data_IF_034479123307
#
_entry.id   IF_034479123307
#
_cell.length_a   1.000
_cell.length_b   1.000
_cell.length_c   1.000
_cell.angle_alpha   90.00
_cell.angle_beta   90.00
_cell.angle_gamma   90.00
#
_symmetry.space_group_name_H-M   'P 1'
#
loop_
_entity.id
_entity.type
_entity.pdbx_description
1 polymer ?
#
# COMPACT_ATOMS: atom_id res chain seq x y z
N UNK A 1 -11.55 3.10 -16.23
CA UNK A 1 -10.75 2.13 -15.65
C UNK A 1 -11.77 0.50 -16.33
N UNK A 2 -10.59 -0.49 -16.28
CA UNK A 2 -11.45 -1.32 -17.06
C UNK A 2 -10.42 -2.65 -15.81
N UNK A 3 -11.62 -3.42 -15.26
CA UNK A 3 -11.23 -4.50 -14.36
C UNK A 3 -11.20 -5.54 -15.37
N UNK A 4 -10.02 -6.57 -15.62
CA UNK A 4 -10.57 -7.57 -16.34
C UNK A 4 -10.56 -9.03 -14.85
N UNK A 5 -11.25 -9.69 -14.81
CA UNK A 5 -11.63 -10.55 -14.34
C UNK A 5 -11.55 -12.08 -15.04
N UNK A 6 -10.59 -13.00 -14.40
CA UNK A 6 -9.81 -13.44 -14.95
C UNK A 6 -10.47 -14.89 -13.82
N UNK A 7 -10.44 -16.40 -14.20
CA UNK A 7 -10.55 -17.13 -13.14
C UNK A 7 -11.58 -18.29 -13.59
N UNK A 8 -11.49 -19.87 -12.94
CA UNK A 8 -12.33 -21.34 -13.86
C UNK A 8 -13.68 -20.89 -13.69
N UNK A 9 -14.19 -21.69 -13.69
CA UNK A 9 -15.99 -21.66 -13.94
C UNK A 9 -16.50 -21.64 -13.13
N UNK A 10 -15.79 -22.06 -11.78
CA UNK A 10 -16.41 -22.41 -10.16
C UNK A 10 -15.58 -21.32 -9.09
N UNK A 11 -15.03 -20.20 -9.56
CA UNK A 11 -13.81 -19.41 -9.20
C UNK A 11 -15.17 -18.47 -8.08
N UNK A 12 -16.40 -17.83 -8.55
CA UNK A 12 -17.06 -16.91 -8.00
C UNK A 12 -17.19 -16.00 -8.32
N UNK A 13 -16.16 -15.70 -9.79
CA UNK A 13 -16.04 -14.67 -10.88
C UNK A 13 -17.48 -14.09 -11.08
N UNK A 14 -18.30 -14.76 -11.45
CA UNK A 14 -19.74 -14.59 -11.96
C UNK A 14 -20.05 -13.57 -10.58
N UNK A 15 -20.02 -13.74 -9.36
CA UNK A 15 -20.57 -13.25 -8.07
C UNK A 15 -19.88 -11.95 -7.55
N UNK A 16 -18.89 -11.99 -8.14
CA UNK A 16 -17.79 -10.99 -7.77
C UNK A 16 -18.00 -9.72 -8.76
N UNK A 17 -18.64 -10.14 -10.09
CA UNK A 17 -18.77 -9.15 -11.11
C UNK A 17 -19.84 -8.21 -10.95
N UNK A 18 -20.90 -8.99 -9.95
CA UNK A 18 -22.08 -8.61 -10.01
C UNK A 18 -21.97 -7.95 -8.47
N UNK A 19 -20.79 -8.21 -7.60
CA UNK A 19 -20.61 -7.33 -6.60
C UNK A 19 -20.01 -5.97 -7.10
N UNK A 20 -19.04 -6.24 -8.02
CA UNK A 20 -18.50 -4.61 -8.57
C UNK A 20 -19.60 -4.13 -9.39
N UNK A 21 -20.96 -4.57 -9.98
CA UNK A 21 -22.21 -3.73 -10.55
C UNK A 21 -22.63 -3.12 -9.32
N UNK A 22 -23.07 -3.51 -8.59
CA UNK A 22 -23.59 -3.05 -7.21
C UNK A 22 -22.81 -1.45 -6.67
N UNK A 23 -21.58 -1.82 -6.70
CA UNK A 23 -20.47 -0.72 -6.75
C UNK A 23 -20.68 0.07 -7.50
N UNK A 24 -21.12 0.51 -8.73
CA UNK A 24 -21.22 1.50 -9.81
C UNK A 24 -20.39 1.33 -11.20
N UNK A 25 -19.97 -0.31 -11.03
CA UNK A 25 -19.42 -0.88 -12.18
C UNK A 25 -20.21 -1.36 -13.29
N UNK A 26 -19.59 -0.41 -14.85
CA UNK A 26 -20.77 -1.58 -15.62
C UNK A 26 -19.95 -2.51 -16.07
N UNK A 27 -20.95 -3.51 -16.51
CA UNK A 27 -20.45 -4.58 -17.09
C UNK A 27 -20.46 -4.46 -18.25
N UNK A 28 -19.37 -5.10 -18.98
CA UNK A 28 -18.74 -5.31 -20.99
C UNK A 28 -18.40 -6.26 -20.76
N UNK A 29 -18.99 -6.30 -22.38
CA UNK A 29 -18.83 -8.08 -23.20
C UNK A 29 -17.64 -8.07 -23.36
N UNK A 30 -16.53 -9.09 -23.02
CA UNK A 30 -15.36 -9.40 -23.88
C UNK A 30 -15.25 -9.24 -25.50
N UNK A 31 -14.32 -8.98 -25.42
CA UNK A 31 -13.90 -8.84 -27.32
C UNK A 31 -12.45 -8.39 -27.37
N UNK A 32 -11.56 -9.34 -28.27
CA UNK A 32 -9.93 -9.06 -28.62
C UNK A 32 -9.93 -8.01 -28.75
N UNK A 33 -10.18 -6.78 -29.26
CA UNK A 33 -10.32 -5.18 -29.48
C UNK A 33 -10.99 -3.85 -28.48
N UNK A 34 -11.00 -4.81 -27.42
CA UNK A 34 -12.01 -3.73 -26.70
C UNK A 34 -11.31 -2.59 -25.61
N UNK A 35 -10.24 -3.21 -25.73
CA UNK A 35 -9.03 -1.56 -25.08
C UNK A 35 -8.94 -1.12 -26.07
N UNK A 36 -9.33 -1.29 -27.37
CA UNK A 36 -9.07 -0.06 -28.66
C UNK A 36 -10.36 0.35 -28.60
N UNK A 37 -11.59 -0.34 -28.43
CA UNK A 37 -13.00 0.40 -28.76
C UNK A 37 -13.13 1.33 -27.39
N UNK A 38 -12.64 0.72 -26.43
CA UNK A 38 -12.94 1.91 -25.12
C UNK A 38 -12.59 3.20 -25.67
N UNK A 39 -10.74 3.63 -26.17
CA UNK A 39 -10.19 4.35 -26.64
C UNK A 39 -11.07 5.20 -27.41
N UNK A 40 -11.34 4.28 -28.38
CA UNK A 40 -12.04 5.85 -30.14
C UNK A 40 -13.27 5.83 -29.20
N UNK A 41 -14.52 4.92 -28.25
CA UNK A 41 -15.14 5.90 -27.67
C UNK A 41 -15.05 6.91 -26.52
N UNK A 42 -14.14 6.89 -25.76
CA UNK A 42 -13.98 7.91 -25.21
C UNK A 42 -14.57 7.47 -23.50
N UNK A 43 -14.60 6.39 -23.28
CA UNK A 43 -15.16 5.62 -22.52
C UNK A 43 -14.06 4.96 -21.36
N UNK A 44 -12.92 4.93 -21.93
CA UNK A 44 -11.77 4.91 -20.66
C UNK A 44 -11.88 5.03 -19.72
N UNK A 45 -12.87 6.64 -19.61
CA UNK A 45 -12.69 7.01 -17.90
C UNK A 45 -14.05 6.57 -17.15
N UNK A 46 -14.50 5.78 -17.32
CA UNK A 46 -16.17 4.93 -16.70
C UNK A 46 -15.22 3.63 -15.63
N UNK A 47 -16.08 3.50 -15.03
CA UNK A 47 -15.64 2.57 -14.43
C UNK A 47 -15.99 0.80 -14.54
N UNK A 48 -15.22 0.34 -15.58
CA UNK A 48 -15.91 -0.94 -16.09
C UNK A 48 -15.16 -2.07 -15.92
N UNK A 49 -16.06 -3.54 -16.10
CA UNK A 49 -15.49 -4.64 -15.84
C UNK A 49 -16.09 -5.69 -16.97
N UNK A 50 -15.22 -6.83 -17.12
CA UNK A 50 -15.36 -7.69 -18.14
C UNK A 50 -14.68 -9.09 -17.40
N UNK A 51 -15.57 -9.75 -18.09
CA UNK A 51 -15.07 -11.33 -17.24
C UNK A 51 -14.54 -11.93 -18.71
N UNK A 52 -12.97 -12.85 -18.45
CA UNK A 52 -12.20 -12.86 -19.65
C UNK A 52 -12.29 -14.45 -20.16
N UNK A 53 -12.82 -15.12 -20.46
CA UNK A 53 -12.95 -16.36 -20.89
C UNK A 53 -11.83 -17.33 -21.14
N UNK A 54 -10.64 -16.97 -21.32
CA UNK A 54 -9.44 -18.13 -21.10
C UNK A 54 -8.29 -16.75 -20.32
N UNK A 55 -6.90 -17.75 -19.97
CA UNK A 55 -5.96 -16.64 -19.89
C UNK A 55 -5.28 -16.31 -20.78
N UNK A 56 -5.42 -16.66 -22.17
CA UNK A 56 -4.29 -16.16 -23.45
C UNK A 56 -5.21 -14.93 -23.49
N UNK A 57 -6.63 -14.78 -23.35
CA UNK A 57 -7.73 -13.63 -23.57
C UNK A 57 -6.86 -12.32 -23.53
N UNK A 58 -6.49 -12.22 -22.11
CA UNK A 58 -5.24 -11.26 -21.46
C UNK A 58 -4.11 -10.40 -22.52
N UNK A 59 -3.34 -11.59 -23.79
CA UNK A 59 -2.73 -10.55 -24.04
C UNK A 59 -3.31 -9.73 -25.23
N UNK A 60 -4.55 -9.64 -25.52
CA UNK A 60 -5.27 -8.60 -26.33
C UNK A 60 -5.52 -7.16 -25.55
N UNK A 61 -5.96 -7.13 -23.94
CA UNK A 61 -6.35 -6.19 -23.59
C UNK A 61 -5.02 -5.62 -22.88
N UNK A 62 -3.76 -6.37 -22.30
CA UNK A 62 -2.82 -5.48 -21.44
C UNK A 62 -1.35 -4.99 -21.87
N UNK A 63 -2.06 -4.02 -23.17
CA UNK A 63 -1.28 -3.18 -23.61
C UNK A 63 -1.34 -1.52 -22.96
N UNK A 64 -2.21 -1.38 -22.22
CA UNK A 64 -2.94 -0.19 -21.84
C UNK A 64 -2.93 -0.11 -20.21
N UNK A 65 -1.87 1.08 -19.33
CA UNK A 65 -2.32 1.06 -18.30
C UNK A 65 -3.35 1.00 -17.38
N UNK A 66 -4.53 1.45 -18.12
CA UNK A 66 -5.76 1.32 -17.61
C UNK A 66 -6.79 0.28 -16.86
N UNK A 67 -6.16 -0.59 -17.67
CA UNK A 67 -6.68 -2.27 -17.67
C UNK A 67 -5.90 -2.92 -16.61
N UNK A 68 -6.19 -3.39 -15.62
CA UNK A 68 -6.16 -3.94 -14.39
C UNK A 68 -6.75 -5.71 -14.28
N UNK A 69 -5.89 -6.95 -14.11
CA UNK A 69 -6.11 -7.45 -14.18
C UNK A 69 -6.24 -8.37 -12.96
N UNK A 70 -7.57 -8.92 -12.79
CA UNK A 70 -8.14 -9.53 -10.92
C UNK A 70 -7.87 -10.96 -11.37
N UNK A 71 -7.46 -11.84 -10.60
CA UNK A 71 -7.32 -13.23 -10.91
C UNK A 71 -8.07 -13.49 -9.72
N UNK A 72 -9.26 -14.56 -9.45
CA UNK A 72 -9.86 -15.16 -8.41
C UNK A 72 -9.57 -16.66 -8.69
N UNK A 73 -9.18 -17.27 -7.44
CA UNK A 73 -8.71 -18.95 -7.50
C UNK A 73 -9.85 -19.20 -7.20
N UNK A 74 -9.98 -20.47 -7.66
CA UNK A 74 -11.30 -21.35 -7.26
C UNK A 74 -10.61 -21.99 -5.50
N UNK A 75 -11.19 -23.02 -5.13
CA UNK A 75 -10.91 -23.27 -3.78
C UNK A 75 -10.23 -24.82 -4.22
N UNK A 76 -9.06 -24.68 -3.76
CA UNK A 76 -7.98 -25.83 -3.71
C UNK A 76 -8.62 -27.28 -2.94
N UNK A 77 -9.02 -28.76 -3.42
CA UNK A 77 -9.60 -29.30 -2.73
C UNK A 77 -11.28 -29.37 -2.79
N UNK A 78 -11.75 -28.16 -3.00
CA UNK A 78 -13.42 -28.28 -2.90
C UNK A 78 -13.87 -29.72 -4.33
N UNK A 79 -14.71 -29.63 -3.99
CA UNK A 79 -15.75 -30.32 -4.68
C UNK A 79 -16.08 -29.97 -6.03
N UNK A 80 -15.98 -28.46 -6.22
CA UNK A 80 -16.10 -27.68 -7.40
C UNK A 80 -14.70 -27.64 -8.43
N UNK A 81 -13.70 -28.39 -7.37
CA UNK A 81 -12.83 -27.98 -8.34
C UNK A 81 -12.46 -29.49 -9.58
N UNK A 82 -12.16 -29.33 -10.57
CA UNK A 82 -12.57 -29.93 -11.82
C UNK A 82 -11.07 -30.14 -12.83
N UNK A 83 -10.31 -31.31 -13.40
CA UNK A 83 -8.86 -31.55 -14.03
C UNK A 83 -9.30 -30.37 -14.85
N UNK A 84 -10.09 -29.78 -15.90
CA UNK A 84 -9.92 -28.41 -16.58
C UNK A 84 -9.25 -27.38 -15.68
N UNK A 85 -9.37 -27.06 -14.28
CA UNK A 85 -8.89 -26.09 -13.56
C UNK A 85 -7.63 -26.48 -13.45
N UNK A 86 -6.88 -26.90 -13.61
CA UNK A 86 -5.49 -27.88 -13.77
C UNK A 86 -4.62 -27.16 -14.76
N UNK A 87 -4.96 -27.35 -15.77
CA UNK A 87 -5.05 -26.75 -16.95
C UNK A 87 -4.79 -25.12 -17.20
N UNK A 88 -6.08 -24.22 -16.82
CA UNK A 88 -6.52 -22.93 -16.72
C UNK A 88 -5.20 -22.62 -15.66
N UNK A 89 -4.95 -23.45 -14.64
CA UNK A 89 -3.97 -22.85 -13.54
C UNK A 89 -2.48 -22.90 -14.19
N UNK A 90 -1.95 -23.68 -14.99
CA UNK A 90 -0.66 -23.69 -16.31
C UNK A 90 -0.78 -22.89 -16.64
N UNK A 91 -1.78 -22.31 -17.73
CA UNK A 91 -1.73 -21.20 -18.66
C UNK A 91 -1.62 -19.77 -17.80
N UNK A 92 -1.83 -19.68 -16.44
CA UNK A 92 -1.82 -18.36 -15.90
C UNK A 92 -0.44 -18.57 -15.37
N UNK A 93 0.04 -19.76 -14.41
CA UNK A 93 1.76 -19.76 -14.02
C UNK A 93 2.36 -19.34 -15.39
N UNK A 94 2.05 -19.97 -16.55
CA UNK A 94 3.15 -19.90 -17.95
C UNK A 94 3.15 -17.88 -18.45
N UNK A 95 1.82 -17.78 -18.37
CA UNK A 95 1.40 -16.39 -18.23
C UNK A 95 2.64 -15.49 -17.63
N UNK A 96 2.44 -15.64 -16.22
CA UNK A 96 3.53 -14.84 -15.11
C UNK A 96 4.83 -15.53 -15.44
N UNK A 97 5.56 -16.56 -15.92
CA UNK A 97 7.03 -16.89 -16.30
C UNK A 97 7.63 -16.28 -17.16
N UNK A 98 6.36 -16.20 -18.51
CA UNK A 98 6.74 -15.08 -19.81
C UNK A 98 6.74 -13.87 -19.62
N UNK A 99 6.19 -13.44 -18.06
CA UNK A 99 6.22 -11.86 -17.73
C UNK A 99 5.46 -11.43 -18.42
N UNK A 100 4.20 -11.67 -19.19
CA UNK A 100 3.11 -11.36 -19.59
C UNK A 100 1.79 -10.80 -18.19
N UNK A 101 2.02 -11.27 -17.58
CA UNK A 101 1.29 -10.96 -16.32
C UNK A 101 1.97 -9.96 -15.42
N UNK A 102 2.37 -9.14 -15.30
CA UNK A 102 3.47 -7.97 -14.59
C UNK A 102 2.83 -7.90 -13.45
N UNK A 103 1.55 -7.15 -12.98
CA UNK A 103 0.77 -6.86 -12.42
C UNK A 103 -0.67 -7.38 -12.13
N UNK A 104 -1.24 -8.03 -11.26
CA UNK A 104 -2.69 -8.35 -11.18
C UNK A 104 -2.75 -8.20 -9.45
N UNK A 105 -4.26 -8.27 -8.94
CA UNK A 105 -4.90 -8.26 -8.07
C UNK A 105 -5.12 -10.06 -7.93
N UNK A 106 -4.54 -10.32 -7.19
CA UNK A 106 -4.51 -11.94 -6.85
C UNK A 106 -5.94 -11.97 -5.80
N UNK A 107 -7.05 -12.87 -5.64
CA UNK A 107 -8.65 -12.86 -5.13
C UNK A 107 -8.29 -14.19 -4.23
N UNK A 108 -7.48 -14.83 -2.89
CA UNK A 108 -7.70 -16.02 -2.72
C UNK A 108 -9.06 -16.54 -2.70
N UNK A 109 -9.33 -18.08 -2.33
CA UNK A 109 -10.27 -18.82 -2.69
C UNK A 109 -11.08 -18.30 -0.84
N UNK A 110 -12.00 -18.38 -1.01
CA UNK A 110 -13.19 -18.17 0.09
C UNK A 110 -14.40 -19.16 0.11
N UNK A 111 -14.53 -19.65 1.36
CA UNK A 111 -15.59 -21.03 1.41
C UNK A 111 -17.14 -20.08 1.13
N UNK A 112 -17.21 -18.97 1.64
CA UNK A 112 -18.67 -18.50 1.09
C UNK A 112 -18.42 -16.81 0.44
N UNK A 113 -19.92 -16.42 -0.01
CA UNK A 113 -19.60 -15.68 -0.95
C UNK A 113 -19.57 -13.93 0.52
N UNK A 114 -19.71 -14.43 1.21
CA UNK A 114 -19.82 -13.55 2.46
C UNK A 114 -18.58 -13.08 2.73
N UNK A 115 -17.53 -14.19 3.06
CA UNK A 115 -16.51 -13.82 2.87
C UNK A 115 -16.00 -13.44 2.21
N UNK A 116 -15.96 -13.83 0.99
CA UNK A 116 -15.79 -12.78 -0.61
C UNK A 116 -15.60 -11.79 -0.33
N UNK A 117 -16.90 -11.27 -0.44
CA UNK A 117 -17.59 -10.23 -0.37
C UNK A 117 -16.75 -8.94 0.76
N UNK A 118 -16.61 -9.62 2.16
CA UNK A 118 -16.04 -8.74 3.20
C UNK A 118 -14.73 -8.66 3.04
N UNK A 119 -13.90 -9.61 2.18
CA UNK A 119 -12.59 -9.28 2.11
C UNK A 119 -12.50 -8.18 0.28
N UNK A 120 -13.31 -8.09 -0.65
CA UNK A 120 -13.40 -7.29 -1.64
C UNK A 120 -13.80 -5.85 -0.82
N UNK A 121 -14.62 -6.14 -0.21
CA UNK A 121 -14.65 -4.54 0.73
C UNK A 121 -13.32 -3.79 1.20
N UNK A 122 -12.67 -4.91 1.15
CA UNK A 122 -10.78 -4.23 1.92
C UNK A 122 -10.33 -4.08 1.25
N UNK A 123 -10.16 -4.39 -0.24
CA UNK A 123 -9.57 -4.01 -1.62
C UNK A 123 -9.56 -2.93 -2.00
N UNK A 124 -8.65 -1.79 -2.52
CA UNK A 124 -8.54 -1.04 -3.46
C UNK A 124 -8.07 -1.53 -4.72
N UNK A 125 -9.06 -1.57 -5.52
CA UNK A 125 -8.93 -1.65 -6.60
C UNK A 125 -8.79 0.12 -7.76
N UNK A 126 -8.30 1.26 -7.49
CA UNK A 126 -8.23 2.16 -8.02
C UNK A 126 -6.64 1.80 -8.75
N UNK A 127 -6.08 1.43 -9.63
CA UNK A 127 -5.14 1.48 -10.24
C UNK A 127 -4.14 2.65 -10.19
N UNK A 128 -4.22 3.86 -9.47
CA UNK A 128 -3.86 4.72 -9.55
C UNK A 128 -4.18 5.47 -8.35
N UNK A 129 -3.07 5.10 -7.12
CA UNK A 129 -3.08 5.31 -6.06
C UNK A 129 -3.57 7.06 -5.29
N UNK A 130 -4.62 7.01 -4.49
CA UNK A 130 -4.80 8.75 -3.64
C UNK A 130 -3.53 9.13 -3.68
N UNK A 131 -2.88 10.43 -3.25
CA UNK A 131 -1.86 11.09 -2.58
C UNK A 131 -1.12 10.15 -1.66
N UNK A 132 -2.20 10.49 -0.79
CA UNK A 132 -2.28 10.27 0.50
C UNK A 132 -1.62 8.87 0.44
N UNK A 133 -2.48 7.71 0.23
CA UNK A 133 -2.01 6.00 0.05
C UNK A 133 -0.85 6.28 -0.65
N UNK A 134 -0.52 7.11 -1.91
CA UNK A 134 0.95 6.71 -2.56
C UNK A 134 1.56 7.39 -1.57
N UNK A 135 2.05 8.01 -0.66
CA UNK A 135 2.82 8.84 0.25
C UNK A 135 3.20 7.80 1.36
N UNK A 136 1.94 7.13 1.71
CA UNK A 136 1.98 6.47 3.20
C UNK A 136 3.02 5.37 2.41
N UNK A 137 2.56 4.54 1.43
CA UNK A 137 3.20 3.14 0.68
C UNK A 137 4.68 3.72 0.33
N UNK A 138 5.29 4.77 -0.17
CA UNK A 138 6.70 5.18 -0.42
C UNK A 138 6.98 4.69 0.74
N UNK A 139 6.26 5.94 2.35
CA UNK A 139 6.97 5.54 3.55
C UNK A 139 7.27 4.53 4.44
N UNK A 140 6.38 3.93 3.87
CA UNK A 140 6.37 2.15 4.33
C UNK A 140 7.94 1.52 3.77
N UNK A 141 7.92 1.99 1.97
CA UNK A 141 9.13 1.51 1.24
C UNK A 141 10.38 2.06 1.88
N UNK A 142 10.12 2.96 2.46
CA UNK A 142 11.43 4.00 3.18
C UNK A 142 11.91 3.33 4.36
N UNK A 143 10.88 2.76 5.33
CA UNK A 143 10.84 1.92 6.51
C UNK A 143 11.71 0.86 5.93
N UNK A 144 11.41 0.12 5.28
CA UNK A 144 12.52 -1.07 4.63
C UNK A 144 14.04 -1.08 4.66
N UNK A 145 14.63 0.17 5.12
CA UNK A 145 16.35 0.61 4.55
C UNK A 145 16.24 0.86 6.42
N UNK A 146 15.56 0.47 7.46
CA UNK A 146 15.34 1.08 8.64
C UNK A 146 16.54 -0.14 9.50
N UNK A 147 17.71 -0.44 9.97
CA UNK A 147 18.44 -0.76 10.53
C UNK A 147 18.14 -0.72 11.93
N UNK A 148 17.19 -0.62 12.67
CA UNK A 148 16.88 -0.62 13.66
C UNK A 148 16.26 -2.37 14.50
N UNK A 149 16.70 -2.83 15.76
CA UNK A 149 16.42 -4.04 16.00
C UNK A 149 14.89 -4.04 16.78
N UNK A 150 14.28 -2.86 17.02
CA UNK A 150 12.78 -2.93 17.55
C UNK A 150 11.89 -2.65 16.68
N UNK A 151 12.34 -1.75 15.90
CA UNK A 151 10.77 -1.28 15.23
C UNK A 151 11.46 -0.34 13.30
N UNK A 152 10.85 -1.16 12.78
CA UNK A 152 10.82 -0.52 11.34
C UNK A 152 10.06 0.90 10.92
N UNK A 153 10.99 1.80 10.89
CA UNK A 153 9.60 3.18 11.30
C UNK A 153 10.45 4.11 9.56
N UNK A 154 9.50 3.94 8.74
CA UNK A 154 9.63 5.00 7.73
C UNK A 154 9.18 6.41 7.88
N UNK A 155 9.69 7.63 7.37
CA UNK A 155 8.80 9.14 7.29
C UNK A 155 8.96 9.71 5.82
N UNK A 156 8.66 10.11 4.95
CA UNK A 156 8.80 10.96 4.07
C UNK A 156 8.36 12.65 4.20
N UNK A 157 8.67 13.83 3.90
CA UNK A 157 8.01 14.96 4.05
C UNK A 157 7.95 15.40 2.47
N UNK A 158 6.72 15.96 2.06
CA UNK A 158 5.87 16.02 0.81
C UNK A 158 5.85 17.83 1.37
N UNK A 159 6.03 18.37 0.16
CA UNK A 159 5.76 19.67 -0.13
C UNK A 159 4.95 19.89 -1.98
N UNK A 160 3.61 20.65 -1.96
CA UNK A 160 3.46 20.68 -3.25
C UNK A 160 3.59 19.66 -3.99
N UNK A 161 2.79 18.26 -3.31
CA UNK A 161 2.59 17.01 -3.74
C UNK A 161 3.89 16.33 -4.64
N UNK A 162 5.08 16.62 -3.56
CA UNK A 162 6.65 16.60 -4.20
C UNK A 162 6.96 16.00 -2.82
N UNK A 163 8.09 14.80 -2.55
CA UNK A 163 8.63 14.23 -1.57
C UNK A 163 10.20 14.94 -1.55
N UNK A 164 10.20 15.81 -0.54
CA UNK A 164 11.27 16.62 -0.21
C UNK A 164 12.53 16.27 0.52
N UNK A 165 12.15 15.00 1.16
CA UNK A 165 13.02 14.53 2.09
C UNK A 165 12.09 13.01 2.25
N UNK A 166 13.54 12.30 2.62
CA UNK A 166 13.13 10.91 3.13
C UNK A 166 13.63 10.36 4.97
N UNK A 167 12.83 9.66 5.39
CA UNK A 167 14.18 8.98 6.92
C UNK A 167 13.47 7.68 7.05
N UNK A 168 14.54 7.04 7.41
CA UNK A 168 14.42 5.74 8.55
C UNK A 168 14.65 5.88 9.80
N UNK A 169 14.45 4.80 10.33
CA UNK A 169 15.01 5.02 12.07
C UNK A 169 16.47 3.98 12.21
N UNK A 170 17.22 4.55 12.94
CA UNK A 170 18.50 4.00 12.94
C UNK A 170 19.82 4.79 13.71
N UNK A 171 20.99 3.70 13.73
CA UNK A 171 22.13 4.43 14.15
C UNK A 171 22.21 5.71 13.53
N UNK A 172 23.30 6.79 14.09
CA UNK A 172 23.52 7.66 13.45
C UNK A 172 24.90 7.80 12.22
N UNK A 173 25.15 8.33 11.29
CA UNK A 173 26.19 8.04 10.57
C UNK A 173 27.30 7.78 11.11
N UNK A 174 28.51 6.80 10.59
CA UNK A 174 29.52 6.74 10.93
C UNK A 174 29.62 5.85 12.34
N UNK A 175 28.70 5.36 12.82
CA UNK A 175 28.01 4.05 13.69
C UNK A 175 27.94 2.73 13.25
N UNK A 176 28.27 1.93 13.91
CA UNK A 176 27.38 0.55 13.52
C UNK A 176 26.04 0.72 13.52
N UNK A 177 25.70 -0.14 12.98
CA UNK A 177 23.92 -0.01 12.52
C UNK A 177 23.70 -1.22 14.23
N UNK A 178 22.09 -1.09 14.29
CA UNK A 178 21.99 -1.68 15.05
C UNK A 178 21.45 -3.28 15.05
N UNK A 179 21.97 -3.86 13.82
CA UNK A 179 21.64 -4.87 13.12
C UNK A 179 23.30 -5.50 13.50
N UNK A 180 24.27 -4.72 13.43
CA UNK A 180 25.96 -4.91 13.99
C UNK A 180 26.38 -4.70 15.24
N UNK A 181 25.30 -4.32 16.24
CA UNK A 181 25.47 -3.90 17.90
C UNK A 181 25.49 -2.30 18.41
N UNK A 182 25.52 -1.57 17.29
CA UNK A 182 25.67 -0.11 17.67
C UNK A 182 24.47 0.50 18.45
N UNK A 183 24.02 -0.28 18.81
CA UNK A 183 22.74 0.73 19.83
C UNK A 183 22.62 -0.89 21.09
N UNK A 184 23.24 -0.38 22.22
CA UNK A 184 23.14 -1.17 23.46
C UNK A 184 21.86 -1.45 23.69
N UNK A 185 21.03 -0.31 23.86
CA UNK A 185 19.66 -0.63 24.21
C UNK A 185 18.45 -1.35 23.14
N UNK A 186 19.20 -1.18 22.24
CA UNK A 186 18.26 -1.99 20.77
C UNK A 186 18.37 -3.57 21.10
N UNK A 187 19.79 -3.63 21.45
CA UNK A 187 20.39 -4.89 20.91
C UNK A 187 20.16 -5.66 22.48
N UNK A 188 19.42 -5.11 23.20
CA UNK A 188 19.09 -5.76 24.94
C UNK A 188 17.65 -6.20 24.64
N UNK A 189 17.05 -7.24 25.35
CA UNK A 189 15.66 -7.47 25.68
C UNK A 189 14.68 -6.69 26.05
N UNK A 190 15.42 -5.26 26.43
CA UNK A 190 14.22 -4.25 26.66
C UNK A 190 13.00 -4.12 25.47
N UNK A 191 11.63 -4.31 26.15
CA UNK A 191 10.75 -3.88 25.38
C UNK A 191 10.35 -2.74 24.68
N UNK A 192 9.36 -2.56 23.88
CA UNK A 192 9.39 -1.51 22.95
C UNK A 192 9.03 -0.32 23.72
N UNK A 193 9.52 0.97 23.39
CA UNK A 193 9.23 2.41 23.64
C UNK A 193 9.50 2.34 25.46
N UNK A 194 10.63 1.53 26.03
CA UNK A 194 11.49 1.30 27.01
C UNK A 194 12.87 1.86 27.17
N UNK A 195 13.20 2.60 28.16
CA UNK A 195 14.51 3.05 28.04
C UNK A 195 15.11 4.06 26.67
N UNK A 196 14.65 4.76 26.26
CA UNK A 196 14.44 5.01 25.33
C UNK A 196 15.70 6.32 25.37
N UNK A 197 16.32 7.26 26.86
CA UNK A 197 17.03 7.83 27.21
C UNK A 197 18.53 7.27 26.80
N UNK A 198 18.72 5.98 26.67
CA UNK A 198 20.01 5.41 26.44
C UNK A 198 20.22 4.79 24.86
N UNK A 199 18.54 5.47 24.16
CA UNK A 199 18.67 4.99 23.06
C UNK A 199 19.66 5.86 21.97
N UNK A 200 20.95 5.11 21.03
CA UNK A 200 21.48 6.27 20.09
C UNK A 200 20.92 6.16 18.83
N UNK A 201 19.62 5.53 18.49
CA UNK A 201 18.86 5.67 17.26
C UNK A 201 18.16 7.18 16.86
N UNK A 202 18.60 7.02 15.73
CA UNK A 202 18.02 8.76 15.17
C UNK A 202 16.49 7.67 15.14
N UNK A 203 15.28 8.92 15.06
CA UNK A 203 14.20 8.59 14.80
C UNK A 203 13.78 8.78 12.94
N UNK A 204 12.87 8.20 12.31
CA UNK A 204 12.83 8.10 10.78
C UNK A 204 12.13 9.98 10.83
N UNK A 205 11.37 10.33 11.54
CA UNK A 205 11.15 12.11 11.34
C UNK A 205 12.05 12.32 11.38
N UNK A 206 12.92 12.78 12.55
CA UNK A 206 14.44 13.28 12.85
C UNK A 206 15.09 13.54 11.47
N UNK A 207 15.15 11.91 11.02
CA UNK A 207 16.18 11.62 10.02
C UNK A 207 15.79 12.59 8.58
N UNK A 208 14.16 12.35 8.37
CA UNK A 208 13.90 13.25 7.38
C UNK A 208 14.27 14.86 7.18
N UNK A 209 13.85 15.15 8.80
CA UNK A 209 13.84 16.85 8.93
C UNK A 209 15.38 17.21 8.69
N UNK A 210 16.15 16.23 9.16
CA UNK A 210 17.92 16.20 9.36
C UNK A 210 18.32 16.61 7.68
N UNK A 211 17.76 16.38 6.75
CA UNK A 211 18.07 15.88 5.54
C UNK A 211 17.43 16.92 4.86
N UNK A 212 16.55 17.78 4.86
CA UNK A 212 15.77 19.27 4.38
C UNK A 212 16.39 20.31 4.90
N UNK A 213 16.70 20.94 5.87
CA UNK A 213 16.55 21.79 6.92
C UNK A 213 15.31 22.34 6.90
N UNK A 214 15.08 23.96 7.71
CA UNK A 214 14.37 24.48 7.99
C UNK A 214 13.35 24.70 6.67
N UNK A 215 14.13 26.12 5.88
CA UNK A 215 13.71 26.97 4.83
C UNK A 215 12.92 25.89 4.00
N UNK A 216 13.51 24.86 3.56
CA UNK A 216 12.38 24.14 2.78
C UNK A 216 11.22 23.20 3.71
N UNK A 217 11.64 22.72 4.45
CA UNK A 217 10.38 22.15 5.50
C UNK A 217 9.51 22.85 5.54
N UNK A 218 8.82 24.27 5.82
CA UNK A 218 8.19 24.99 6.51
C UNK A 218 7.01 24.83 5.57
N UNK A 219 5.68 24.88 5.78
CA UNK A 219 4.79 24.52 5.19
C UNK A 219 4.45 23.57 4.60
N UNK A 220 5.37 22.13 4.98
CA UNK A 220 4.99 20.77 4.60
C UNK A 220 3.97 20.26 5.27
N UNK A 221 3.93 18.54 4.88
CA UNK A 221 3.87 17.79 5.53
C UNK A 221 4.18 16.18 5.71
N UNK A 222 4.55 15.70 7.04
CA UNK A 222 5.05 14.52 6.91
C UNK A 222 3.71 13.32 7.38
N UNK A 223 4.49 12.17 6.03
CA UNK A 223 4.37 10.76 6.34
C UNK A 223 5.10 9.98 6.99
N UNK A 224 4.47 9.41 7.98
CA UNK A 224 5.03 8.60 8.98
C UNK A 224 4.23 6.92 9.61
N UNK A 225 5.40 5.78 9.09
CA UNK A 225 4.55 4.63 9.78
C UNK A 225 4.04 4.54 10.47
N UNK A 226 4.32 5.17 11.69
CA UNK A 226 3.83 5.63 13.09
C UNK A 226 3.54 6.66 13.92
N UNK A 227 2.77 6.98 14.69
CA UNK A 227 2.74 8.00 15.28
C UNK A 227 4.05 8.63 15.86
N UNK A 228 4.25 10.31 15.48
CA UNK A 228 5.33 10.73 16.35
C UNK A 228 5.48 10.43 18.13
N UNK A 229 6.65 10.43 18.19
CA UNK A 229 7.07 10.44 19.86
C UNK A 229 7.07 11.97 20.40
N UNK A 230 7.31 12.02 21.49
CA UNK A 230 6.89 13.30 22.22
C UNK A 230 8.33 14.02 21.52
N UNK A 231 9.82 13.56 21.12
CA UNK A 231 10.53 14.12 21.23
C UNK A 231 10.67 14.44 19.47
N UNK A 232 10.20 13.78 18.45
CA UNK A 232 9.77 13.99 17.47
C UNK A 232 9.40 15.33 16.83
N UNK A 233 7.47 15.14 17.73
CA UNK A 233 6.74 16.63 17.82
C UNK A 233 7.28 17.18 18.17
N UNK A 234 7.92 17.92 19.01
CA UNK A 234 8.92 19.02 19.41
C UNK A 234 9.64 19.69 18.11
N UNK A 235 10.33 18.20 17.27
CA UNK A 235 11.30 18.78 16.30
C UNK A 235 10.52 19.17 14.88
N UNK A 236 9.23 18.60 14.64
CA UNK A 236 7.98 18.69 13.64
C UNK A 236 7.32 20.27 13.90
N UNK A 237 6.85 20.31 15.24
CA UNK A 237 6.59 21.66 15.73
C UNK A 237 7.78 22.64 14.86
N UNK A 238 8.59 22.51 15.44
CA UNK A 238 9.81 23.64 15.41
C UNK A 238 9.88 23.80 13.76
N UNK A 239 9.95 22.87 13.11
CA UNK A 239 10.41 22.60 11.38
C UNK A 239 9.29 23.26 10.66
N UNK A 240 7.87 23.52 10.95
CA UNK A 240 6.93 24.47 10.23
C UNK A 240 6.02 23.53 9.95
N UNK A 241 6.10 22.14 9.99
CA UNK A 241 5.53 21.02 9.32
C UNK A 241 3.99 21.98 9.51
N UNK A 242 2.66 21.38 8.84
CA UNK A 242 1.40 21.66 9.04
C UNK A 242 0.65 20.24 8.63
N UNK A 243 0.89 19.36 8.92
CA UNK A 243 0.19 18.07 9.13
C UNK A 243 0.90 16.80 9.18
N UNK A 244 0.40 16.12 9.56
CA UNK A 244 1.25 15.26 10.59
C UNK A 244 0.35 13.52 9.76
N UNK A 245 0.45 12.70 8.82
CA UNK A 245 -0.53 11.46 8.32
C UNK A 245 0.53 9.97 8.82
N UNK A 246 0.05 9.41 9.66
CA UNK A 246 0.35 8.39 10.14
C UNK A 246 -0.54 6.84 10.19
N UNK A 247 0.38 5.49 10.26
CA UNK A 247 -0.56 4.58 9.66
C UNK A 247 -0.29 3.96 10.99
N UNK A 248 -0.18 3.72 12.03
CA UNK A 248 -0.05 2.76 13.13
C UNK A 248 0.06 3.91 14.35
N UNK A 249 -1.05 3.49 15.58
CA UNK A 249 -0.82 4.20 17.12
C UNK A 249 0.52 2.76 17.75
N UNK A 250 0.80 3.63 18.39
CA UNK A 250 1.52 3.48 19.68
C UNK A 250 1.26 2.96 21.08
N UNK A 251 0.32 3.87 22.00
CA UNK A 251 -0.27 3.40 22.78
C UNK A 251 -1.78 5.25 23.27
N UNK A 252 -1.76 4.40 24.07
CA UNK A 252 -2.97 5.63 25.17
C UNK A 252 -2.05 7.15 25.08
N UNK A 253 -0.74 6.81 25.37
CA UNK A 253 0.22 8.05 25.41
C UNK A 253 0.14 9.26 24.14
N UNK A 254 0.14 8.38 22.79
CA UNK A 254 -0.22 8.98 21.51
C UNK A 254 -0.89 10.05 21.57
N UNK A 255 -2.13 10.40 22.38
CA UNK A 255 -3.24 11.11 22.50
C UNK A 255 -3.10 12.15 23.44
N UNK A 256 -2.02 12.53 24.43
CA UNK A 256 -1.30 13.38 24.89
C UNK A 256 -0.26 14.20 24.00
N UNK A 257 0.33 13.39 23.19
CA UNK A 257 1.24 14.27 21.54
C UNK A 257 -0.25 14.49 21.50
N UNK A 258 -1.27 13.79 20.66
CA UNK A 258 -1.96 14.55 19.60
C UNK A 258 -2.59 16.00 19.99
N UNK A 259 -2.49 15.74 21.07
CA UNK A 259 -3.09 17.52 22.20
C UNK A 259 -2.29 18.54 21.95
N UNK A 260 -0.88 18.03 21.98
CA UNK A 260 0.01 18.55 21.77
C UNK A 260 0.50 19.32 20.74
N UNK A 261 -0.42 18.34 19.49
CA UNK A 261 0.08 18.62 17.92
C UNK A 261 -1.32 19.81 17.61
N UNK A 262 -2.72 19.58 18.22
CA UNK A 262 -3.74 20.31 18.34
C UNK A 262 -3.05 22.04 18.88
N UNK A 263 -2.67 21.81 19.88
CA UNK A 263 -2.61 23.06 20.08
C UNK A 263 -1.61 24.06 19.87
N UNK A 264 -0.41 23.40 18.75
CA UNK A 264 0.24 23.74 17.82
C UNK A 264 -0.16 24.12 16.22
N UNK A 265 -0.99 24.27 16.38
CA UNK A 265 -1.84 24.17 14.95
C UNK A 265 -1.59 23.33 14.35
N UNK A 266 -1.26 21.72 14.42
CA UNK A 266 -1.07 20.98 13.25
C UNK A 266 -1.65 20.37 13.22
N UNK A 267 -1.95 19.32 11.87
CA UNK A 267 -3.39 18.60 12.01
C UNK A 267 -3.05 17.61 11.56
N UNK A 268 -3.29 15.83 12.75
CA UNK A 268 -2.52 14.77 12.53
C UNK A 268 -4.31 14.15 12.27
N UNK A 269 -4.03 12.71 10.88
CA UNK A 269 -4.69 12.07 10.50
C UNK A 269 -4.25 11.02 10.22
N UNK A 270 -4.84 9.73 10.85
CA UNK A 270 -4.67 7.96 10.71
C UNK A 270 -4.86 8.13 8.84
N UNK A 271 -4.12 7.16 8.10
CA UNK A 271 -4.14 6.88 7.01
C UNK A 271 -4.55 5.12 6.90
#
# INVERSE_FOLDING_TARGET
>A
MLLCILGPKKSGKHAFTNYLCNLSYTYIGYSPDLSSTLICESKWNKSLVTILPDPESWLNLRKRPFVHLIIIYAPSKSIWRNSNDDSFFLKVLNLKLDKSITQCTEIPNYCTIESLFSFVSTLDFNIRPTFDKYFMDVAVSVSLRSNCMKMKIGAIIVKDKRIIATGYNGTPKSMLNCFEGGCNRCNSNVGNNKGLTYCVCIHAEESALLNIGYERCVNSYIYVTHFPCQLCFRKIVQMGIKKVLYRFKYSLEDDIVNDYFKSSDIETESI
#
